data_IF_927570229770
#
_entry.id   IF_927570229770
#
_cell.length_a   1.000
_cell.length_b   1.000
_cell.length_c   1.000
_cell.angle_alpha   90.00
_cell.angle_beta   90.00
_cell.angle_gamma   90.00
#
_symmetry.space_group_name_H-M   'P 1'
#
loop_
_entity.id
_entity.type
_entity.pdbx_description
1 polymer ?
#
# COMPACT_ATOMS: atom_id res chain seq x y z
N UNK A 1 1.39 6.75 9.28
CA UNK A 1 1.73 5.02 9.75
C UNK A 1 3.16 4.43 9.06
N UNK A 2 4.12 3.53 9.74
CA UNK A 2 5.10 3.28 8.77
C UNK A 2 4.83 1.47 8.82
N UNK A 3 4.51 0.68 7.85
CA UNK A 3 4.50 -0.61 7.64
C UNK A 3 5.92 -1.08 6.98
N UNK A 4 6.51 -1.83 7.81
CA UNK A 4 8.03 -3.11 6.84
C UNK A 4 7.50 -3.69 6.40
N UNK A 5 7.92 -3.96 5.43
CA UNK A 5 7.92 -5.30 3.89
C UNK A 5 9.16 -5.74 3.49
N UNK A 6 9.05 -6.66 3.07
CA UNK A 6 10.41 -8.07 2.47
C UNK A 6 10.94 -6.69 0.85
N UNK A 7 10.77 -5.65 0.37
CA UNK A 7 11.27 -4.98 -0.58
C UNK A 7 11.45 -3.51 0.26
N UNK A 8 10.69 -3.28 0.93
CA UNK A 8 10.97 -1.65 1.66
C UNK A 8 9.90 -1.44 2.60
N UNK A 9 9.32 -0.02 2.61
CA UNK A 9 8.29 0.57 3.65
C UNK A 9 7.56 0.89 3.03
N UNK A 10 6.30 0.76 3.78
CA UNK A 10 4.90 1.53 3.53
C UNK A 10 4.62 3.30 4.19
N UNK A 11 4.80 4.23 3.76
CA UNK A 11 4.26 4.93 4.70
C UNK A 11 2.89 5.77 4.31
N UNK A 12 2.14 5.50 5.07
CA UNK A 12 0.25 6.15 5.11
C UNK A 12 0.47 7.28 6.10
N UNK A 13 0.03 8.18 5.21
CA UNK A 13 -0.80 9.62 5.31
C UNK A 13 -2.10 9.39 5.38
N UNK A 14 -3.01 10.65 6.00
CA UNK A 14 -4.26 10.75 5.65
C UNK A 14 -4.66 10.80 4.56
N UNK A 15 -3.68 11.63 3.26
CA UNK A 15 -3.74 12.16 1.87
C UNK A 15 -3.38 10.84 0.95
N UNK A 16 -2.26 10.45 1.38
CA UNK A 16 -1.08 9.25 0.54
C UNK A 16 -1.04 8.56 1.02
N UNK A 17 -1.06 7.73 0.26
CA UNK A 17 0.73 5.56 0.56
C UNK A 17 1.69 6.34 -0.31
N UNK A 18 2.93 5.88 0.29
CA UNK A 18 3.79 6.05 -0.32
C UNK A 18 4.93 4.60 0.08
N UNK A 19 5.00 3.93 -1.24
CA UNK A 19 6.00 2.82 -1.57
C UNK A 19 6.95 2.74 -1.06
N UNK A 20 8.25 2.98 -0.63
CA UNK A 20 9.59 3.35 -0.55
C UNK A 20 10.55 1.73 -0.85
N UNK A 21 10.98 1.23 -1.47
CA UNK A 21 12.08 0.14 -1.41
C UNK A 21 13.66 0.40 -1.08
N UNK A 22 14.18 -0.65 -0.52
CA UNK A 22 15.03 -0.11 0.15
C UNK A 22 16.51 -0.44 -0.95
N UNK A 23 16.44 -1.49 -1.68
CA UNK A 23 17.64 -1.24 -2.60
C UNK A 23 17.48 -0.57 -4.24
N UNK A 24 16.62 0.44 -4.32
CA UNK A 24 16.79 1.47 -5.39
C UNK A 24 16.58 2.78 -4.62
N UNK A 25 16.38 3.79 -5.66
CA UNK A 25 15.41 5.22 -5.37
C UNK A 25 13.98 4.98 -5.65
N UNK A 26 13.92 3.82 -6.17
CA UNK A 26 12.26 3.74 -6.25
C UNK A 26 10.87 4.38 -5.19
N UNK A 27 10.40 5.07 -5.74
CA UNK A 27 8.97 5.68 -4.81
C UNK A 27 7.91 5.38 -5.40
N UNK A 28 6.85 4.50 -5.45
CA UNK A 28 5.28 4.84 -5.63
C UNK A 28 4.54 5.39 -4.90
N UNK A 29 3.52 5.83 -5.01
CA UNK A 29 2.92 7.00 -4.02
C UNK A 29 1.73 6.89 -5.37
N UNK A 30 0.73 7.08 -4.54
CA UNK A 30 -0.71 6.77 -4.89
C UNK A 30 -1.73 7.92 -3.63
N UNK A 31 -2.72 9.18 -4.04
CA UNK A 31 -3.65 9.64 -3.39
C UNK A 31 -4.43 8.17 -2.23
N UNK A 32 -5.03 8.19 -1.37
CA UNK A 32 -5.31 7.67 -0.69
C UNK A 32 -6.62 6.80 -1.26
N UNK A 33 -7.57 8.20 -1.85
CA UNK A 33 -8.55 7.91 -2.82
C UNK A 33 -8.53 6.92 -4.22
N UNK A 34 -7.28 6.55 -4.50
CA UNK A 34 -7.27 5.62 -5.86
C UNK A 34 -6.69 4.04 -5.20
N UNK A 35 -6.69 4.58 -3.65
CA UNK A 35 -6.13 3.18 -3.02
C UNK A 35 -7.56 2.10 -3.07
N UNK A 36 -7.24 0.57 -3.48
CA UNK A 36 -8.12 -0.77 -3.03
C UNK A 36 -7.11 -1.79 -2.53
N UNK A 37 -7.57 -2.15 -1.62
CA UNK A 37 -7.03 -3.52 -1.04
C UNK A 37 -8.03 -4.75 -1.33
N UNK A 38 -6.69 -5.44 -1.45
CA UNK A 38 -7.30 -7.15 -1.35
C UNK A 38 -6.65 -8.31 -0.31
N UNK A 39 -7.78 -8.57 0.11
CA UNK A 39 -7.28 -9.96 1.14
C UNK A 39 -6.82 -11.19 0.48
N UNK A 40 -7.33 -11.35 -0.61
CA UNK A 40 -6.92 -12.42 -1.52
C UNK A 40 -5.57 -11.82 -2.25
N UNK A 41 -4.20 -12.67 -1.67
CA UNK A 41 -2.96 -12.08 -2.08
C UNK A 41 -2.05 -11.40 -1.94
N UNK A 42 -3.09 -10.52 -0.95
CA UNK A 42 -2.82 -9.49 0.18
C UNK A 42 -1.71 -8.65 -0.61
N UNK A 43 -2.61 -7.93 -1.09
CA UNK A 43 -2.04 -6.42 -2.56
C UNK A 43 -2.94 -5.43 -2.30
N UNK A 44 -1.71 -4.12 -2.10
CA UNK A 44 -2.56 -2.87 -2.23
C UNK A 44 -2.10 -2.85 -3.81
N UNK A 45 -3.49 -2.49 -4.25
CA UNK A 45 -3.47 -1.56 -5.55
C UNK A 45 -3.69 0.02 -6.17
N UNK A 46 -2.99 0.85 -6.34
CA UNK A 46 -3.01 2.02 -6.72
C UNK A 46 -3.88 2.20 -8.18
N UNK A 47 -5.13 2.44 -8.56
CA UNK A 47 -5.62 2.81 -9.27
C UNK A 47 -5.73 4.32 -10.04
N UNK A 48 -5.01 5.46 -10.42
CA UNK A 48 -4.95 6.85 -10.71
C UNK A 48 -4.83 6.71 -12.29
N UNK A 49 -6.11 5.91 -13.04
CA UNK A 49 -6.59 5.94 -14.83
C UNK A 49 -5.43 5.55 -15.20
N UNK A 50 -4.51 6.03 -15.74
CA UNK A 50 -3.37 5.49 -16.78
C UNK A 50 -2.10 5.21 -16.29
N UNK A 51 -1.81 5.71 -14.60
CA UNK A 51 -1.02 4.93 -13.85
C UNK A 51 -1.33 3.69 -12.79
N UNK A 52 -1.03 2.74 -12.94
CA UNK A 52 -1.65 1.21 -11.73
C UNK A 52 -0.59 1.14 -11.40
N UNK A 53 -0.49 0.61 -10.43
CA UNK A 53 0.97 -0.20 -9.78
C UNK A 53 0.11 -1.32 -8.44
N UNK A 54 0.79 -2.54 -8.72
CA UNK A 54 0.14 -3.01 -7.29
C UNK A 54 1.45 -3.97 -6.21
N UNK A 55 1.26 -3.68 -5.01
CA UNK A 55 2.22 -4.21 -4.46
C UNK A 55 1.63 -5.21 -3.28
N UNK A 56 2.26 -6.57 -3.18
CA UNK A 56 1.92 -7.44 -2.44
C UNK A 56 2.53 -7.25 -1.15
N UNK A 57 1.93 -7.42 -0.38
CA UNK A 57 2.60 -7.22 1.46
C UNK A 57 2.98 -8.87 1.92
N UNK A 58 3.36 -9.28 2.83
CA UNK A 58 4.58 -10.45 3.16
C UNK A 58 2.69 -11.27 3.66
N UNK A 59 2.46 -10.43 4.66
CA UNK A 59 2.02 -11.01 5.74
C UNK A 59 0.73 -9.95 6.09
N UNK A 60 -0.77 -11.23 6.23
CA UNK A 60 -2.08 -10.50 6.63
C UNK A 60 -1.95 -9.72 7.79
N UNK A 61 -1.13 -9.35 8.80
CA UNK A 61 -0.94 -8.65 9.70
C UNK A 61 -0.70 -6.73 9.29
N UNK A 62 0.33 -7.16 8.35
CA UNK A 62 0.56 -6.13 7.45
C UNK A 62 -0.50 -5.02 6.52
N UNK A 63 -1.48 -5.71 6.15
CA UNK A 63 -2.91 -5.73 5.42
C UNK A 63 -3.84 -4.99 6.80
N UNK A 64 -3.72 -5.64 7.88
CA UNK A 64 -4.79 -5.29 8.44
C UNK A 64 -4.62 -4.10 9.41
N UNK A 65 -2.98 -3.90 10.03
CA UNK A 65 -2.65 -2.69 10.25
C UNK A 65 -3.00 -1.76 9.20
N UNK A 66 -2.76 -1.81 7.84
CA UNK A 66 -2.72 -0.83 6.85
C UNK A 66 -4.67 -0.21 6.61
N UNK A 67 -5.47 -1.09 6.80
CA UNK A 67 -6.67 -0.81 6.66
C UNK A 67 -7.94 -0.67 8.21
N UNK A 68 -7.15 -1.03 9.22
CA UNK A 68 -7.45 -0.19 10.71
C UNK A 68 -6.99 1.34 10.80
N UNK A 69 -5.75 1.45 9.69
CA UNK A 69 -5.38 3.08 10.05
C UNK A 69 -5.97 3.69 8.66
N UNK A 70 -6.43 3.18 7.72
CA UNK A 70 -7.10 4.24 6.48
C UNK A 70 -8.84 3.89 6.31
N UNK A 71 -8.98 3.00 7.57
CA UNK A 71 -10.69 3.02 6.68
C UNK A 71 -10.88 1.99 5.66
N UNK A 72 -10.32 1.62 4.76
CA UNK A 72 -10.30 1.16 3.33
C UNK A 72 -10.82 0.02 3.84
N UNK A 73 -12.21 -0.60 3.26
CA UNK A 73 -12.46 -1.77 3.31
C UNK A 73 -12.21 -2.51 1.96
N UNK A 74 -11.20 -3.45 2.71
CA UNK A 74 -10.46 -4.35 1.31
C UNK A 74 -11.58 -5.61 0.84
N UNK A 75 -11.31 -5.70 -0.70
CA UNK A 75 -12.49 -6.49 -1.29
C UNK A 75 -11.45 -7.92 -0.92
#
# INVERSE_FOLDING_TARGET
MIIDFSLGKIIVTVHEIQCRFHDSQLVLTASMDDISCFHQGLVIVADAGTVRWSIKLDNPAQLDALLQHTGIQAQ
#
